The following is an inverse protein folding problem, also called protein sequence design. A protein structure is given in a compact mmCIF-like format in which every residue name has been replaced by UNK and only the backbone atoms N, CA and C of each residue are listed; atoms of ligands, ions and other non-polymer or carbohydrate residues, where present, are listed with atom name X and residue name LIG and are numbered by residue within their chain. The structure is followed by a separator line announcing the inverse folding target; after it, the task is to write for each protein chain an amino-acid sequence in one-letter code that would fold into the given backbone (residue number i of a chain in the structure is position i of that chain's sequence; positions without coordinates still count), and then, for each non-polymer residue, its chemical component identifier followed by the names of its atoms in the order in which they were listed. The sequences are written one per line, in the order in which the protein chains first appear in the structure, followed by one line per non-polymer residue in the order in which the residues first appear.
data_IF_649546005194
#
_entry.id   IF_649546005194
#
_cell.length_a   1.000
_cell.length_b   1.000
_cell.length_c   1.000
_cell.angle_alpha   90.00
_cell.angle_beta   90.00
_cell.angle_gamma   90.00
#
_symmetry.space_group_name_H-M   'P 1'
#
loop_
_entity.id
_entity.type
_entity.pdbx_description
1 polymer ?
#
# COMPACT_ATOMS: atom_id res chain seq x y z
N UNK A 1 -16.16 21.89 -1.94
CA UNK A 1 -15.33 20.40 -2.24
C UNK A 1 -14.22 21.60 -2.19
N UNK A 2 -13.07 20.70 -1.71
CA UNK A 2 -11.49 21.64 -1.54
C UNK A 2 -10.87 21.49 -2.86
N UNK A 3 -10.47 21.89 -3.70
CA UNK A 3 -9.66 21.62 -5.35
C UNK A 3 -8.36 20.37 -4.81
N UNK A 4 -8.84 19.59 -5.85
CA UNK A 4 -7.83 18.62 -5.88
C UNK A 4 -6.59 19.12 -5.11
N UNK A 5 -6.04 20.37 -5.62
CA UNK A 5 -4.59 20.91 -5.38
C UNK A 5 -4.35 21.53 -4.23
N UNK A 6 -5.14 21.81 -3.85
CA UNK A 6 -5.50 22.25 -2.36
C UNK A 6 -5.74 21.01 -1.54
N UNK A 7 -5.93 20.33 -1.83
CA UNK A 7 -5.75 18.95 -1.17
C UNK A 7 -4.50 18.23 -1.05
N UNK A 8 -3.61 17.91 -2.35
CA UNK A 8 -2.69 18.06 -2.09
C UNK A 8 -1.82 18.42 -1.54
N UNK A 9 -1.77 20.09 -1.44
CA UNK A 9 -1.04 21.30 -0.83
C UNK A 9 -1.05 21.22 0.46
N UNK A 10 -2.27 20.89 0.94
CA UNK A 10 -2.72 20.67 2.45
C UNK A 10 -2.31 19.04 2.87
N UNK A 11 -1.84 18.24 2.30
CA UNK A 11 -1.32 16.76 2.34
C UNK A 11 -2.73 16.27 2.88
N UNK A 12 -3.47 15.88 2.35
CA UNK A 12 -5.13 15.71 2.54
C UNK A 12 -5.41 14.54 1.01
N UNK A 13 -4.20 14.55 0.10
CA UNK A 13 -4.24 13.10 -1.12
C UNK A 13 -2.48 12.45 -0.43
N UNK A 14 -2.88 11.46 0.31
CA UNK A 14 -1.57 10.70 0.84
C UNK A 14 -2.27 9.20 0.30
N UNK A 15 -1.83 8.44 -0.65
CA UNK A 15 -2.29 7.38 -1.35
C UNK A 15 -1.98 6.54 -0.14
N UNK A 16 -0.60 6.48 0.37
CA UNK A 16 0.30 5.69 1.28
C UNK A 16 -0.42 5.58 2.33
N UNK A 17 -1.07 6.06 2.75
CA UNK A 17 -1.78 6.20 4.32
C UNK A 17 -3.66 6.05 4.09
N UNK A 18 -4.32 6.44 2.87
CA UNK A 18 -5.74 6.63 2.46
C UNK A 18 -6.10 5.03 1.66
N UNK A 19 -5.19 4.28 1.09
CA UNK A 19 -5.47 2.97 0.43
C UNK A 19 -5.41 2.08 1.24
N UNK A 20 -6.83 1.65 1.92
CA UNK A 20 -6.69 0.86 2.94
C UNK A 20 -7.48 -0.16 2.39
N UNK A 21 -7.60 -1.22 2.22
CA UNK A 21 -8.03 -2.78 1.82
C UNK A 21 -9.27 -2.58 2.16
N UNK A 22 -10.37 -2.43 1.41
CA UNK A 22 -11.68 -2.87 1.58
C UNK A 22 -12.63 -3.78 1.84
N UNK A 23 -11.88 -4.63 1.82
CA UNK A 23 -12.10 -6.36 1.87
C UNK A 23 -12.47 -6.73 3.00
N UNK A 24 -13.58 -6.81 3.74
CA UNK A 24 -14.19 -6.93 4.96
C UNK A 24 -13.00 -8.20 5.27
N UNK A 25 -12.31 -9.65 4.46
CA UNK A 25 -11.13 -10.39 5.39
C UNK A 25 -10.00 -9.79 5.82
N UNK A 26 -10.01 -8.77 5.11
CA UNK A 26 -8.55 -8.07 5.57
C UNK A 26 -8.23 -7.90 7.21
N UNK A 27 -9.01 -7.53 7.37
CA UNK A 27 -8.98 -7.22 9.07
C UNK A 27 -8.62 -8.30 10.04
N UNK A 28 -9.77 -9.39 9.44
CA UNK A 28 -9.67 -11.12 9.99
C UNK A 28 -8.31 -11.56 9.67
N UNK A 29 -7.54 -11.05 8.64
CA UNK A 29 -6.73 -12.19 7.95
C UNK A 29 -5.38 -11.76 8.54
N UNK A 30 -5.47 -9.87 9.07
CA UNK A 30 -4.66 -9.23 9.75
C UNK A 30 -4.39 -9.20 11.10
N UNK A 31 -5.26 -9.67 11.97
CA UNK A 31 -5.80 -10.46 13.37
C UNK A 31 -4.72 -11.58 12.99
N UNK A 32 -5.44 -12.93 12.62
CA UNK A 32 -4.69 -13.89 12.52
C UNK A 32 -3.47 -14.04 12.35
N UNK A 33 -2.76 -12.98 11.48
CA UNK A 33 -1.26 -12.80 11.35
C UNK A 33 -0.48 -12.46 13.08
N UNK A 34 -1.21 -12.02 13.28
CA UNK A 34 -0.68 -10.94 14.56
C UNK A 34 -0.83 -12.22 15.78
N UNK A 35 -2.06 -12.88 15.78
CA UNK A 35 -2.17 -14.43 16.89
C UNK A 35 -0.98 -15.44 16.32
N UNK A 36 -0.92 -15.17 15.46
CA UNK A 36 0.14 -16.63 14.73
C UNK A 36 1.93 -16.04 15.26
N UNK A 37 2.18 -14.65 15.07
CA UNK A 37 3.05 -13.99 15.52
C UNK A 37 3.61 -13.73 16.99
N UNK A 38 2.30 -14.03 18.11
CA UNK A 38 2.52 -13.81 19.83
C UNK A 38 2.60 -15.19 19.86
N UNK A 39 2.01 -16.44 18.99
CA UNK A 39 2.18 -17.82 19.31
C UNK A 39 3.57 -18.42 19.25
N UNK A 40 4.55 -17.92 17.91
CA UNK A 40 6.05 -17.79 17.97
C UNK A 40 6.37 -16.84 19.05
N UNK A 41 6.27 -15.94 19.08
CA UNK A 41 6.77 -15.26 20.57
C UNK A 41 7.04 -16.12 21.85
N UNK A 42 6.33 -17.03 22.15
CA UNK A 42 5.64 -18.02 23.63
C UNK A 42 6.79 -19.55 23.29
N UNK A 43 7.58 -19.74 22.10
CA UNK A 43 7.75 -20.99 21.52
C UNK A 43 9.20 -20.79 21.11
N UNK A 44 9.49 -19.56 20.71
CA UNK A 44 11.18 -19.33 20.24
C UNK A 44 11.74 -18.53 21.26
N UNK A 45 13.39 -18.79 20.97
CA UNK A 45 14.17 -17.96 21.60
C UNK A 45 13.94 -16.60 21.63
N UNK A 46 14.60 -15.47 21.94
CA UNK A 46 15.10 -14.35 22.07
C UNK A 46 15.58 -14.00 20.65
N UNK A 47 16.78 -14.80 20.57
CA UNK A 47 17.41 -14.69 18.70
C UNK A 47 16.56 -14.85 17.78
N UNK A 48 15.97 -16.39 17.81
CA UNK A 48 14.67 -17.03 16.84
C UNK A 48 13.76 -15.81 16.64
N UNK A 49 12.82 -15.25 17.87
CA UNK A 49 12.67 -14.19 17.83
C UNK A 49 12.31 -12.78 17.00
N UNK A 50 14.11 -12.37 17.44
CA UNK A 50 14.50 -11.32 16.82
C UNK A 50 14.59 -11.58 15.52
N UNK A 51 14.70 -12.74 14.71
CA UNK A 51 14.89 -13.05 13.45
C UNK A 51 13.26 -12.90 12.95
N UNK A 52 12.14 -13.34 13.57
CA UNK A 52 11.11 -13.20 12.99
C UNK A 52 10.07 -11.65 12.82
N UNK A 53 10.98 -10.86 13.92
CA UNK A 53 10.77 -9.26 13.97
C UNK A 53 11.57 -9.14 12.77
N UNK A 54 12.38 -8.95 12.40
CA UNK A 54 13.21 -8.61 11.08
C UNK A 54 12.86 -9.31 9.95
N UNK A 55 12.32 -10.32 9.94
CA UNK A 55 11.81 -10.94 8.56
C UNK A 55 10.35 -9.91 8.11
N UNK A 56 9.65 -9.90 9.55
CA UNK A 56 8.55 -9.44 9.17
C UNK A 56 8.38 -7.67 8.84
N UNK A 57 9.62 -6.72 9.29
CA UNK A 57 10.10 -5.69 8.48
C UNK A 57 10.49 -5.85 7.31
N UNK A 58 11.22 -6.95 6.99
CA UNK A 58 11.73 -6.58 5.37
C UNK A 58 10.29 -6.81 4.68
N UNK A 59 9.31 -8.08 5.29
CA UNK A 59 7.86 -8.39 4.52
C UNK A 59 7.04 -7.09 4.18
N UNK A 60 6.89 -6.25 5.84
CA UNK A 60 6.49 -4.93 5.80
C UNK A 60 7.09 -3.73 4.48
N UNK A 61 8.42 -3.61 4.03
CA UNK A 61 8.76 -3.04 3.22
C UNK A 61 8.76 -3.57 1.42
N UNK A 62 8.51 -4.91 1.77
CA UNK A 62 8.09 -5.37 0.57
C UNK A 62 7.23 -5.16 0.01
N UNK A 63 6.16 -5.17 0.71
CA UNK A 63 4.57 -5.04 0.63
C UNK A 63 4.73 -3.21 0.20
N UNK A 64 5.26 -2.70 1.10
CA UNK A 64 5.27 -0.66 0.48
C UNK A 64 5.74 -0.46 -0.71
N UNK A 65 6.60 -1.55 -0.84
CA UNK A 65 7.59 -1.10 -2.49
C UNK A 65 5.96 -1.42 -3.36
N UNK A 66 5.78 -3.00 -2.84
CA UNK A 66 4.98 -3.55 -4.57
C UNK A 66 3.54 -2.57 -4.75
N UNK A 67 3.10 -2.09 -3.26
CA UNK A 67 2.38 -1.14 -3.29
C UNK A 67 2.40 0.49 -3.91
N UNK A 68 3.38 0.71 -3.92
CA UNK A 68 4.24 2.04 -4.57
C UNK A 68 3.83 1.64 -5.97
N UNK A 69 4.63 0.45 -6.54
CA UNK A 69 4.56 0.30 -8.22
C UNK A 69 3.43 -0.43 -8.68
N UNK A 70 2.85 -0.54 -7.77
CA UNK A 70 0.92 -0.99 -8.50
C UNK A 70 0.19 0.45 -8.20
N UNK A 71 0.47 1.45 -7.40
CA UNK A 71 -0.04 2.51 -7.72
C UNK A 71 0.24 3.46 -8.59
N UNK A 72 2.07 3.14 -8.87
CA UNK A 72 2.20 4.19 -10.10
C UNK A 72 1.59 2.90 -11.20
N UNK A 73 1.36 2.48 -11.21
CA UNK A 73 1.34 1.47 -13.09
C UNK A 73 -0.32 2.14 -12.66
N UNK A 74 -1.44 1.53 -11.93
CA UNK A 74 -2.37 1.94 -11.98
C UNK A 74 -2.70 3.68 -12.75
N UNK A 75 -1.85 4.82 -11.87
CA UNK A 75 -2.08 5.51 -11.90
C UNK A 75 -1.66 6.11 -13.36
N UNK A 76 -0.29 5.72 -14.11
CA UNK A 76 -0.62 6.11 -15.47
C UNK A 76 -1.18 4.90 -16.40
N UNK A 77 -1.87 4.33 -16.44
CA UNK A 77 -2.71 3.67 -16.72
C UNK A 77 -4.07 4.22 -17.05
N UNK A 78 -4.53 4.89 -15.96
CA UNK A 78 -5.77 5.65 -15.67
C UNK A 78 -5.72 6.97 -16.13
N UNK A 79 -4.41 7.66 -16.46
CA UNK A 79 -4.41 8.71 -17.35
C UNK A 79 -4.35 8.44 -18.80
N UNK A 80 -3.37 7.48 -19.26
CA UNK A 80 -3.66 7.19 -20.46
C UNK A 80 -4.97 6.47 -21.07
N UNK A 81 -6.00 5.42 -20.16
CA UNK A 81 -7.61 6.04 -20.72
C UNK A 81 -8.07 6.96 -20.39
N UNK A 82 -8.21 8.17 -19.72
CA UNK A 82 -8.98 9.41 -19.66
C UNK A 82 -8.44 10.17 -21.00
N UNK A 83 -7.25 9.72 -21.76
CA UNK A 83 -6.64 10.80 -23.02
C UNK A 83 -7.35 10.09 -23.88
N UNK A 84 -7.55 8.73 -23.99
CA UNK A 84 -7.85 8.23 -24.87
C UNK A 84 -9.73 8.29 -24.93
N UNK A 85 -10.24 8.10 -23.76
CA UNK A 85 -11.55 8.47 -23.63
C UNK A 85 -11.96 10.21 -23.88
N UNK A 86 -11.15 11.27 -23.91
CA UNK A 86 -11.37 12.20 -23.87
C UNK A 86 -11.07 12.96 -25.59
N UNK A 87 -10.53 11.88 -26.14
CA UNK A 87 -9.52 12.20 -27.52
C UNK A 87 -8.33 13.02 -27.31
N UNK A 88 -7.71 13.12 -26.27
CA UNK A 88 -6.88 14.49 -25.87
C UNK A 88 -5.96 13.69 -26.12
N UNK A 89 -4.87 14.05 -27.95
CA UNK A 89 -4.28 13.44 -28.48
C UNK A 89 -2.74 14.24 -27.83
N UNK A 90 -2.07 13.03 -27.53
CA UNK A 90 -0.61 13.93 -26.75
C UNK A 90 0.02 14.31 -27.91
N UNK A 91 0.40 15.96 -28.55
CA UNK A 91 1.24 16.29 -29.47
C UNK A 91 2.68 15.22 -28.82
N UNK A 92 2.88 14.90 -29.79
CA UNK A 92 4.22 14.14 -29.77
C UNK A 92 5.67 15.37 -29.55
N UNK A 93 6.61 15.29 -29.00
CA UNK A 93 7.72 16.06 -29.39
C UNK A 93 8.45 15.12 -30.20
#
# INVERSE_FOLDING_TARGET
MKSFLEQLYLGHLYPLEQIIPQDPEFHSVNEKKSDLVKILETKLSAEDNQTVEELLDVDCNISVMEAYASFEYGFKLGALMMLEVLDIKLKGK
#
